data_IF_883911406928
#
_entry.id   IF_883911406928
#
_cell.length_a   1.000
_cell.length_b   1.000
_cell.length_c   1.000
_cell.angle_alpha   90.00
_cell.angle_beta   90.00
_cell.angle_gamma   90.00
#
_symmetry.space_group_name_H-M   'P 1'
#
loop_
_entity.id
_entity.type
_entity.pdbx_description
1 polymer ?
#
# COMPACT_ATOMS: atom_id res chain seq x y z
N UNK A 1 28.86 -10.66 16.21
CA UNK A 1 29.42 -12.41 16.34
C UNK A 1 29.67 -12.93 14.92
N UNK A 2 30.45 -14.14 14.70
CA UNK A 2 31.26 -14.50 13.48
C UNK A 2 30.12 -15.55 13.31
N UNK A 3 29.46 -15.23 12.44
CA UNK A 3 28.50 -16.05 11.62
C UNK A 3 29.42 -17.59 11.02
N UNK A 4 29.09 -18.79 10.96
CA UNK A 4 29.95 -19.47 10.32
C UNK A 4 29.52 -19.62 8.71
N UNK A 5 30.37 -19.81 8.07
CA UNK A 5 29.97 -19.88 6.44
C UNK A 5 28.92 -20.77 6.45
N UNK A 6 28.42 -21.80 6.99
CA UNK A 6 26.79 -22.05 6.70
C UNK A 6 25.97 -21.26 6.79
N UNK A 7 25.93 -20.45 8.04
CA UNK A 7 24.95 -19.41 8.44
C UNK A 7 24.78 -18.45 7.13
N UNK A 8 26.03 -17.71 6.97
CA UNK A 8 26.12 -17.06 5.74
C UNK A 8 25.34 -17.48 4.38
N UNK A 9 25.95 -18.83 4.46
CA UNK A 9 24.87 -19.18 2.83
C UNK A 9 23.78 -19.48 3.13
N UNK A 10 22.94 -19.71 3.97
CA UNK A 10 21.42 -19.85 4.44
C UNK A 10 21.39 -18.21 4.21
N UNK A 11 21.62 -16.89 4.53
CA UNK A 11 21.47 -15.56 4.44
C UNK A 11 21.20 -15.19 2.91
N UNK A 12 21.96 -15.57 1.67
CA UNK A 12 21.73 -15.52 0.46
C UNK A 12 20.62 -14.87 -0.31
N UNK A 13 19.77 -15.46 0.00
CA UNK A 13 18.04 -15.13 -0.17
C UNK A 13 17.49 -15.09 0.89
N UNK A 14 16.65 -14.25 1.11
CA UNK A 14 16.02 -13.77 2.22
C UNK A 14 14.19 -14.04 2.00
N UNK A 15 14.06 -14.32 0.66
CA UNK A 15 12.76 -14.72 0.50
C UNK A 15 12.47 -16.25 0.27
N UNK A 16 13.59 -17.52 0.57
CA UNK A 16 13.37 -18.69 0.47
C UNK A 16 13.07 -19.33 1.80
N UNK A 17 12.13 -19.35 1.79
CA UNK A 17 11.64 -20.71 2.92
C UNK A 17 12.53 -21.42 3.89
N UNK A 18 12.91 -22.29 2.70
CA UNK A 18 14.07 -23.24 2.72
C UNK A 18 15.22 -22.52 3.51
N UNK A 19 15.72 -21.47 2.99
CA UNK A 19 17.50 -20.81 3.50
C UNK A 19 16.81 -20.57 4.96
N UNK A 20 15.69 -19.94 5.39
CA UNK A 20 15.35 -19.51 6.73
C UNK A 20 15.30 -21.15 7.79
N UNK A 21 14.46 -22.02 7.23
CA UNK A 21 14.52 -22.89 7.69
C UNK A 21 15.79 -23.57 7.90
N UNK A 22 16.73 -23.43 7.44
CA UNK A 22 18.30 -24.14 7.37
C UNK A 22 18.98 -23.37 8.80
N UNK A 23 18.56 -21.59 8.38
CA UNK A 23 19.35 -20.93 9.18
C UNK A 23 18.50 -20.99 10.94
N UNK A 24 17.39 -21.55 11.07
CA UNK A 24 16.97 -21.38 12.10
C UNK A 24 17.45 -23.30 12.65
N UNK A 25 17.21 -23.58 11.97
CA UNK A 25 17.96 -25.44 12.36
C UNK A 25 19.21 -25.21 12.58
N UNK A 26 20.34 -24.25 12.11
CA UNK A 26 22.00 -24.80 12.28
C UNK A 26 22.22 -23.43 13.43
N UNK A 27 21.07 -22.51 14.06
CA UNK A 27 21.16 -21.99 15.29
C UNK A 27 21.28 -22.89 16.48
N UNK A 28 19.78 -23.67 16.76
CA UNK A 28 19.57 -24.59 17.40
C UNK A 28 18.33 -23.81 18.09
N UNK A 29 17.99 -25.10 18.71
CA UNK A 29 16.32 -24.51 19.85
C UNK A 29 16.78 -23.50 20.87
N UNK A 30 15.82 -22.36 21.28
CA UNK A 30 16.52 -21.44 22.16
C UNK A 30 16.98 -20.92 22.29
N UNK A 31 18.04 -20.55 21.01
CA UNK A 31 18.64 -18.84 21.16
C UNK A 31 17.70 -17.54 20.48
N UNK A 32 17.63 -16.92 21.09
CA UNK A 32 16.74 -16.06 20.54
C UNK A 32 17.98 -14.65 19.89
N UNK A 33 17.39 -14.15 18.41
CA UNK A 33 17.95 -13.57 17.30
C UNK A 33 16.96 -12.29 16.73
N UNK A 34 18.09 -11.19 17.16
CA UNK A 34 17.03 -9.58 16.83
C UNK A 34 17.70 -8.95 16.15
N UNK A 35 16.91 -8.70 14.52
CA UNK A 35 17.54 -8.02 13.61
C UNK A 35 17.41 -6.18 14.12
N UNK A 36 18.24 -5.14 14.09
CA UNK A 36 17.84 -3.91 14.20
C UNK A 36 17.89 -3.60 15.51
N UNK A 37 17.36 -2.83 16.23
CA UNK A 37 17.45 -2.82 17.71
C UNK A 37 17.05 -3.47 18.62
N UNK A 38 17.96 -3.47 19.56
CA UNK A 38 17.01 -4.53 21.11
C UNK A 38 15.61 -3.71 21.74
N UNK A 39 15.39 -4.97 22.66
CA UNK A 39 14.29 -4.82 23.27
C UNK A 39 14.32 -3.42 24.32
N UNK A 40 15.35 -3.44 24.89
CA UNK A 40 15.89 -1.82 25.80
C UNK A 40 15.50 -0.36 24.64
N UNK A 41 15.89 -0.15 23.37
CA UNK A 41 15.95 0.85 22.74
C UNK A 41 14.67 0.86 22.25
N UNK A 42 13.56 -0.34 21.58
CA UNK A 42 12.33 -0.01 21.48
C UNK A 42 11.03 -0.26 22.08
N UNK A 43 11.54 -0.78 23.33
CA UNK A 43 10.45 -0.77 24.31
C UNK A 43 9.84 1.10 24.45
N UNK A 44 10.06 2.24 25.19
CA UNK A 44 9.74 3.43 25.35
C UNK A 44 9.13 3.90 23.62
N UNK A 45 9.78 3.73 22.67
CA UNK A 45 8.70 4.25 21.34
C UNK A 45 7.27 3.27 21.62
N UNK A 46 7.97 2.36 21.41
CA UNK A 46 6.64 1.09 21.36
C UNK A 46 5.16 1.64 22.46
N UNK A 47 5.71 1.31 23.96
CA UNK A 47 4.84 1.75 24.67
C UNK A 47 3.89 2.78 24.35
N UNK A 48 4.83 3.94 23.97
CA UNK A 48 4.02 5.41 23.66
C UNK A 48 3.10 5.00 22.92
N UNK A 49 3.09 3.96 21.87
CA UNK A 49 1.60 4.11 21.11
C UNK A 49 0.73 2.89 21.68
N UNK A 50 1.11 1.94 22.24
CA UNK A 50 0.63 0.52 22.63
C UNK A 50 -0.39 1.21 23.86
N UNK A 51 -0.18 2.40 24.75
CA UNK A 51 -0.20 2.58 26.05
C UNK A 51 -2.46 2.98 25.94
N UNK A 52 -3.23 2.62 26.20
CA UNK A 52 -4.70 2.52 26.68
C UNK A 52 -5.48 1.74 26.34
N UNK A 53 -4.96 1.17 25.56
CA UNK A 53 -5.92 -0.35 25.04
C UNK A 53 -5.70 -1.65 25.57
N UNK A 54 -6.21 -1.96 26.56
CA UNK A 54 -6.65 -3.19 27.23
C UNK A 54 -7.21 -4.10 25.95
N UNK A 55 -6.46 -5.24 25.69
CA UNK A 55 -6.59 -6.29 24.87
C UNK A 55 -6.40 -5.59 23.03
N UNK A 56 -5.85 -4.84 22.70
CA UNK A 56 -5.19 -4.72 21.50
C UNK A 56 -4.96 -5.96 20.66
N UNK A 57 -5.29 -6.38 19.44
CA UNK A 57 -5.07 -7.98 18.78
C UNK A 57 -4.04 -7.41 18.19
N UNK A 58 -2.94 -7.45 18.67
CA UNK A 58 -1.81 -7.52 17.86
C UNK A 58 -1.09 -8.69 17.02
N UNK A 59 -0.77 -8.54 15.92
CA UNK A 59 0.29 -8.78 14.57
C UNK A 59 1.58 -8.93 14.73
N UNK A 60 2.45 -9.55 14.52
CA UNK A 60 3.77 -9.56 14.63
C UNK A 60 4.12 -10.90 13.56
N UNK A 61 4.37 -10.05 11.89
CA UNK A 61 4.78 -10.70 10.82
C UNK A 61 6.11 -11.36 10.61
N UNK A 62 6.64 -12.10 10.06
CA UNK A 62 7.87 -12.21 10.19
C UNK A 62 8.32 -12.68 11.46
N UNK A 63 7.92 -12.87 12.57
CA UNK A 63 8.06 -13.35 13.97
C UNK A 63 9.60 -13.77 14.38
N UNK A 64 10.31 -14.57 13.61
CA UNK A 64 11.47 -15.29 13.57
C UNK A 64 11.39 -15.88 15.21
N UNK A 65 12.72 -15.90 15.93
CA UNK A 65 13.06 -15.94 16.87
C UNK A 65 13.25 -14.74 17.66
N UNK A 66 12.47 -13.87 17.39
CA UNK A 66 12.80 -12.21 18.23
C UNK A 66 11.89 -12.47 19.64
N UNK A 67 12.92 -11.75 20.97
CA UNK A 67 12.06 -11.56 22.12
C UNK A 67 10.90 -10.60 22.45
N UNK A 68 10.59 -9.78 21.25
CA UNK A 68 9.92 -8.64 20.94
C UNK A 68 8.42 -9.13 21.68
N UNK A 69 8.00 -10.45 21.35
CA UNK A 69 6.61 -10.47 21.49
C UNK A 69 6.38 -11.42 22.80
N UNK A 70 7.09 -12.07 23.68
CA UNK A 70 7.53 -12.27 24.80
C UNK A 70 7.33 -11.20 25.72
N UNK A 71 8.13 -10.42 25.29
CA UNK A 71 8.66 -8.92 26.47
C UNK A 71 7.30 -7.77 26.48
N UNK A 72 6.51 -8.51 25.40
CA UNK A 72 5.15 -7.32 25.32
C UNK A 72 4.01 -7.89 25.93
N UNK A 73 4.51 -9.63 25.88
CA UNK A 73 3.48 -10.55 26.78
C UNK A 73 3.55 -9.93 28.00
N UNK A 74 4.69 -10.28 28.85
CA UNK A 74 4.97 -10.44 30.26
C UNK A 74 4.70 -9.09 30.67
N UNK A 75 4.36 -7.76 29.76
CA UNK A 75 3.76 -6.16 29.96
C UNK A 75 2.76 -6.40 30.36
N UNK A 76 1.35 -7.32 30.02
CA UNK A 76 0.43 -7.20 30.16
C UNK A 76 -0.54 -7.61 28.62
N UNK A 77 0.34 -7.50 27.32
CA UNK A 77 -0.15 -7.11 26.15
C UNK A 77 -0.35 -8.80 25.56
N UNK A 78 -1.39 -9.24 25.75
CA UNK A 78 -2.05 -10.94 25.94
C UNK A 78 -2.34 -11.21 24.54
N UNK A 79 -2.89 -10.53 23.61
CA UNK A 79 -3.63 -10.71 22.22
C UNK A 79 -2.37 -11.00 21.42
N UNK A 80 -1.40 -11.56 21.21
CA UNK A 80 -0.22 -11.23 20.35
C UNK A 80 -0.52 -12.56 19.17
N UNK A 81 -0.48 -12.43 18.52
CA UNK A 81 -0.36 -13.76 16.94
C UNK A 81 0.97 -13.16 16.03
N UNK A 82 1.50 -14.46 16.08
CA UNK A 82 2.90 -14.49 15.40
C UNK A 82 2.63 -15.07 14.57
N UNK A 83 3.48 -14.41 13.36
CA UNK A 83 3.47 -15.35 12.10
C UNK A 83 4.94 -15.03 11.09
N UNK A 84 5.12 -16.87 10.72
CA UNK A 84 6.47 -16.58 9.71
C UNK A 84 6.31 -17.97 8.98
N UNK A 85 6.40 -17.90 7.69
CA UNK A 85 6.96 -19.03 7.16
C UNK A 85 7.13 -20.01 7.07
N UNK A 86 8.58 -20.25 8.17
CA UNK A 86 9.11 -21.15 8.04
C UNK A 86 8.34 -21.92 9.56
N UNK A 87 8.41 -23.36 8.79
CA UNK A 87 7.73 -24.04 10.11
C UNK A 87 8.48 -24.69 11.01
N UNK A 88 10.06 -24.58 11.07
CA UNK A 88 10.84 -24.67 12.30
C UNK A 88 10.85 -23.82 13.42
N UNK A 89 10.63 -22.48 13.11
CA UNK A 89 10.66 -21.21 13.60
C UNK A 89 9.28 -21.01 14.52
N UNK A 90 8.53 -21.82 14.02
CA UNK A 90 6.87 -21.19 14.81
C UNK A 90 6.87 -22.76 15.72
N UNK A 91 7.27 -24.08 15.64
CA UNK A 91 7.58 -24.99 16.46
C UNK A 91 8.41 -24.67 17.38
N UNK A 92 9.68 -23.85 17.44
CA UNK A 92 10.59 -23.88 18.21
C UNK A 92 10.07 -22.95 19.92
N UNK A 93 9.35 -21.77 18.78
CA UNK A 93 8.48 -20.35 19.43
C UNK A 93 7.10 -21.07 19.96
N UNK A 94 6.63 -21.94 19.67
CA UNK A 94 5.44 -22.38 20.11
C UNK A 94 5.79 -23.51 21.12
N UNK A 95 6.78 -24.19 21.14
CA UNK A 95 7.13 -25.33 22.58
C UNK A 95 8.31 -23.77 23.75
N UNK A 96 8.49 -23.18 23.13
CA UNK A 96 9.25 -22.29 24.23
C UNK A 96 7.99 -21.51 25.16
N UNK A 97 7.12 -21.12 24.57
CA UNK A 97 5.74 -20.03 25.08
C UNK A 97 4.27 -20.88 25.79
N UNK A 98 4.27 -22.24 25.08
CA UNK A 98 2.82 -22.58 25.39
C UNK A 98 2.56 -22.74 26.68
N UNK A 99 3.41 -22.86 27.62
CA UNK A 99 3.50 -22.89 28.96
C UNK A 99 3.10 -22.01 29.61
N UNK A 100 4.19 -21.09 29.36
CA UNK A 100 4.63 -19.87 30.42
C UNK A 100 3.65 -18.56 29.75
N UNK A 101 3.18 -18.32 28.18
CA UNK A 101 2.40 -17.45 27.62
C UNK A 101 1.42 -17.78 27.12
N UNK A 102 0.51 -18.89 27.35
CA UNK A 102 -0.22 -19.59 26.89
C UNK A 102 -1.60 -19.10 26.13
N UNK A 103 -1.40 -17.79 25.94
CA UNK A 103 -2.21 -16.69 25.18
C UNK A 103 -1.79 -16.41 23.77
N UNK A 104 -0.34 -16.55 23.95
CA UNK A 104 0.02 -15.76 22.09
C UNK A 104 0.06 -17.81 21.31
N UNK A 105 -0.50 -16.48 19.98
CA UNK A 105 -0.99 -17.58 18.97
C UNK A 105 0.58 -17.49 18.36
N UNK A 106 0.74 -18.73 17.69
CA UNK A 106 2.07 -19.09 16.61
C UNK A 106 1.59 -19.76 15.48
N UNK A 107 1.69 -19.23 14.17
CA UNK A 107 1.18 -19.74 13.06
C UNK A 107 2.27 -19.44 11.78
N UNK A 108 2.11 -20.44 11.47
CA UNK A 108 3.17 -21.26 10.49
C UNK A 108 2.21 -20.01 8.94
N UNK A 109 2.48 -19.30 8.28
CA UNK A 109 1.99 -18.19 7.17
C UNK A 109 2.61 -17.07 6.47
N UNK A 110 2.58 -17.41 5.44
CA UNK A 110 3.06 -16.39 4.47
C UNK A 110 2.73 -14.74 4.32
N UNK A 111 3.30 -13.81 4.77
CA UNK A 111 2.79 -12.27 5.37
C UNK A 111 2.41 -11.63 3.67
N UNK A 112 2.66 -12.35 2.83
CA UNK A 112 2.32 -11.64 1.52
C UNK A 112 0.88 -12.13 0.88
N UNK A 113 0.44 -13.19 1.67
CA UNK A 113 -0.81 -13.56 1.79
C UNK A 113 -1.62 -14.54 3.17
N UNK A 114 -1.98 -13.38 3.96
CA UNK A 114 -2.25 -13.42 5.53
C UNK A 114 -3.88 -14.25 5.76
N UNK A 115 -4.06 -15.10 6.01
CA UNK A 115 -5.08 -15.61 6.14
C UNK A 115 -5.98 -15.19 7.13
N UNK A 116 -5.94 -14.04 7.22
CA UNK A 116 -6.84 -13.06 8.38
C UNK A 116 -8.29 -12.85 7.97
N UNK A 117 -9.48 -12.41 8.63
CA UNK A 117 -10.62 -11.47 8.02
C UNK A 117 -10.20 -10.43 8.18
N UNK A 118 -10.57 -9.01 7.12
CA UNK A 118 -10.19 -7.63 7.09
C UNK A 118 -10.69 -6.98 8.12
N UNK A 119 -9.67 -6.31 8.90
CA UNK A 119 -9.88 -5.35 10.44
C UNK A 119 -9.58 -6.24 11.60
N UNK A 120 -8.91 -7.26 11.10
CA UNK A 120 -8.39 -8.33 12.46
C UNK A 120 -7.80 -7.40 13.71
N UNK A 121 -7.10 -7.05 13.28
CA UNK A 121 -5.64 -6.16 14.03
C UNK A 121 -5.84 -4.61 14.41
N UNK A 122 -5.46 -4.31 15.84
CA UNK A 122 -5.20 -2.93 16.30
C UNK A 122 -4.12 -2.35 15.71
N UNK A 123 -3.12 -3.32 15.55
CA UNK A 123 -1.63 -2.87 16.12
C UNK A 123 -0.60 -4.37 15.05
N UNK A 124 0.34 -4.00 14.09
CA UNK A 124 0.79 -4.74 13.46
C UNK A 124 2.71 -4.19 13.98
N UNK A 125 3.25 -4.96 14.39
CA UNK A 125 4.38 -5.01 14.62
C UNK A 125 5.31 -5.82 13.24
N UNK A 126 6.10 -5.18 12.49
CA UNK A 126 7.18 -5.46 11.60
C UNK A 126 8.44 -5.10 12.23
N UNK A 127 9.37 -5.56 12.19
CA UNK A 127 10.81 -5.54 12.39
C UNK A 127 11.47 -6.29 11.76
N UNK A 128 11.55 -5.58 10.10
CA UNK A 128 12.58 -6.18 8.82
C UNK A 128 12.26 -7.43 8.20
N UNK A 129 10.65 -7.31 8.72
CA UNK A 129 9.91 -8.73 8.07
C UNK A 129 9.85 -7.73 6.73
N UNK A 130 9.31 -6.39 6.27
CA UNK A 130 9.00 -5.53 5.00
C UNK A 130 11.20 -5.95 4.21
N UNK A 131 11.93 -5.59 5.11
CA UNK A 131 13.26 -5.66 4.59
C UNK A 131 13.55 -6.81 3.95
N UNK A 132 12.98 -7.79 4.83
CA UNK A 132 13.59 -9.45 3.81
C UNK A 132 12.94 -9.72 3.16
N UNK A 133 11.48 -9.24 2.46
CA UNK A 133 10.87 -9.09 1.51
C UNK A 133 11.46 -8.49 0.45
N UNK A 134 12.10 -7.15 0.52
CA UNK A 134 12.73 -6.02 -0.69
C UNK A 134 13.93 -6.18 -1.20
N UNK A 135 14.26 -7.53 -1.70
CA UNK A 135 15.53 -7.81 -2.22
C UNK A 135 15.79 -7.01 -3.44
N UNK A 136 16.42 -7.20 -4.01
CA UNK A 136 16.48 -6.36 -5.14
C UNK A 136 15.78 -6.89 -6.92
N UNK A 137 15.62 -8.09 -6.68
CA UNK A 137 15.47 -8.46 -7.99
C UNK A 137 13.81 -8.70 -7.88
N UNK A 138 13.31 -8.81 -6.83
CA UNK A 138 12.07 -9.69 -6.68
C UNK A 138 11.12 -8.58 -5.60
N UNK A 139 11.98 -7.66 -5.12
CA UNK A 139 11.26 -7.03 -3.65
C UNK A 139 10.15 -6.44 -3.67
N UNK A 140 10.05 -5.35 -4.99
CA UNK A 140 9.22 -4.77 -4.70
C UNK A 140 7.68 -5.07 -5.18
N UNK A 141 7.81 -6.23 -5.55
CA UNK A 141 6.27 -7.09 -5.62
C UNK A 141 5.87 -8.01 -4.74
N UNK A 142 6.79 -7.98 -3.97
CA UNK A 142 6.46 -8.66 -2.67
C UNK A 142 6.31 -7.91 -1.36
N UNK A 143 6.91 -6.94 -1.28
CA UNK A 143 6.68 -5.92 -0.40
C UNK A 143 5.69 -5.30 -0.55
N UNK A 144 4.99 -5.04 -1.92
CA UNK A 144 3.69 -4.11 -2.22
C UNK A 144 2.09 -5.42 -1.34
N UNK A 145 3.18 -6.55 -1.86
CA UNK A 145 1.68 -7.90 -1.52
C UNK A 145 1.74 -7.83 0.11
N UNK A 146 2.70 -8.06 0.32
CA UNK A 146 2.97 -7.69 2.30
C UNK A 146 1.94 -6.44 2.86
N UNK A 147 2.51 -5.20 1.79
CA UNK A 147 1.58 -4.33 2.74
C UNK A 147 0.39 -3.69 2.44
N UNK A 148 -0.14 -4.70 1.30
CA UNK A 148 -1.40 -4.66 1.33
C UNK A 148 -2.26 -5.41 2.00
N UNK A 149 -1.27 -6.82 2.39
CA UNK A 149 -2.32 -7.77 3.28
C UNK A 149 -2.19 -7.15 4.52
N UNK A 150 -1.02 -6.22 5.22
CA UNK A 150 -0.94 -5.81 6.06
C UNK A 150 -2.32 -4.23 6.72
N UNK A 151 -2.07 -3.63 5.18
CA UNK A 151 -3.58 -3.14 5.21
C UNK A 151 -4.34 -3.21 5.62
N UNK A 152 -5.20 -4.79 4.62
CA UNK A 152 -6.11 -5.32 4.71
C UNK A 152 -6.57 -5.55 6.28
N UNK A 153 -5.37 -6.24 6.98
CA UNK A 153 -6.21 -6.82 8.13
C UNK A 153 -6.24 -5.41 9.67
N UNK A 154 -5.51 -4.76 9.08
CA UNK A 154 -5.35 -3.48 9.81
C UNK A 154 -7.04 -2.75 9.72
N UNK A 155 -7.34 -2.75 11.59
CA UNK A 155 -8.57 -2.54 11.73
C UNK A 155 -8.60 -0.15 11.41
N UNK A 156 -9.35 0.28 11.00
CA UNK A 156 -9.49 1.30 11.44
C UNK A 156 -9.47 1.83 12.24
N UNK A 157 -8.25 3.10 12.13
CA UNK A 157 -7.54 3.41 13.27
C UNK A 157 -6.07 2.88 13.39
N UNK A 158 -6.15 1.70 13.20
CA UNK A 158 -5.13 1.12 14.04
C UNK A 158 -4.04 1.08 13.11
N UNK A 159 -2.85 0.91 13.63
CA UNK A 159 -1.44 1.21 13.24
C UNK A 159 -1.04 -0.18 13.18
N UNK A 160 0.64 0.33 12.51
CA UNK A 160 1.21 -0.71 11.69
C UNK A 160 2.61 0.43 12.16
N UNK A 161 3.56 0.10 12.85
CA UNK A 161 4.76 0.11 13.35
C UNK A 161 5.88 -1.00 12.16
N UNK A 162 6.98 -0.35 11.38
CA UNK A 162 7.95 -1.30 11.20
C UNK A 162 9.15 -0.16 11.55
N UNK A 163 9.98 -1.57 12.01
CA UNK A 163 11.39 -1.04 12.52
C UNK A 163 12.06 -1.42 11.15
N UNK A 164 13.01 -0.66 10.69
CA UNK A 164 13.31 -0.67 9.60
C UNK A 164 15.32 -0.36 9.21
N UNK A 165 15.99 -0.44 8.76
CA UNK A 165 17.22 0.34 7.63
C UNK A 165 17.03 1.56 7.30
N UNK A 166 15.29 1.53 6.60
CA UNK A 166 14.90 2.58 6.23
C UNK A 166 15.78 2.90 4.56
N UNK A 167 16.09 1.57 3.66
CA UNK A 167 17.39 1.75 2.56
C UNK A 167 16.14 2.33 1.48
N UNK A 168 16.90 3.25 0.76
CA UNK A 168 15.96 3.98 -0.12
C UNK A 168 15.13 3.71 -0.88
N UNK A 169 15.38 1.95 -1.26
CA UNK A 169 14.15 1.41 -1.83
C UNK A 169 12.52 1.02 -1.16
N UNK A 170 12.57 0.13 0.25
CA UNK A 170 12.45 0.19 1.35
C UNK A 170 11.69 1.44 1.71
N UNK A 171 11.71 3.06 1.98
CA UNK A 171 11.74 3.71 2.36
C UNK A 171 10.53 4.34 1.10
N UNK A 172 11.33 4.49 0.01
CA UNK A 172 10.38 4.66 -1.83
C UNK A 172 8.87 4.11 -1.22
N UNK A 173 8.83 2.57 -1.01
CA UNK A 173 7.95 2.07 -1.05
C UNK A 173 6.97 2.08 -0.06
N UNK A 174 6.78 2.32 1.37
CA UNK A 174 6.70 2.95 2.77
C UNK A 174 5.98 4.08 2.50
N UNK A 175 6.22 5.20 1.71
CA UNK A 175 6.48 6.28 1.73
C UNK A 175 5.03 6.49 0.59
N UNK A 176 5.48 5.85 -0.45
CA UNK A 176 4.11 5.75 -1.56
C UNK A 176 2.92 4.84 -0.97
N UNK A 177 3.42 3.89 -0.76
CA UNK A 177 2.38 2.88 -0.64
C UNK A 177 1.28 3.43 0.56
N UNK A 178 1.51 4.46 1.49
CA UNK A 178 0.89 5.10 2.46
C UNK A 178 1.07 6.38 2.38
N UNK A 179 0.84 6.84 0.90
CA UNK A 179 0.40 8.11 1.16
C UNK A 179 -0.92 8.24 1.26
N UNK A 180 -2.18 8.14 0.89
CA UNK A 180 -3.26 8.54 0.89
C UNK A 180 -4.17 7.52 2.00
N UNK A 181 -4.87 8.52 2.80
CA UNK A 181 -5.74 7.71 4.06
C UNK A 181 -4.76 7.52 5.16
N UNK A 182 -3.37 7.48 5.51
CA UNK A 182 -2.73 7.57 6.43
C UNK A 182 -1.78 8.47 7.07
N UNK A 183 -2.01 8.65 8.40
CA UNK A 183 -0.42 9.31 9.27
C UNK A 183 0.26 9.15 9.55
N UNK A 184 1.57 9.71 9.01
CA UNK A 184 2.75 8.83 8.99
C UNK A 184 3.48 9.56 9.95
N UNK A 185 4.06 8.87 10.86
CA UNK A 185 5.69 9.50 11.86
C UNK A 185 6.58 8.83 11.29
N UNK A 186 7.73 9.09 11.57
CA UNK A 186 9.48 8.49 11.42
C UNK A 186 10.21 8.68 12.56
N UNK A 187 10.19 8.38 13.33
CA UNK A 187 12.18 8.56 14.27
C UNK A 187 12.85 7.45 14.09
N UNK A 188 14.12 7.77 14.35
CA UNK A 188 15.33 7.22 15.10
C UNK A 188 15.49 6.56 15.89
N UNK A 189 15.50 5.34 16.22
CA UNK A 189 15.78 4.78 17.11
C UNK A 189 16.92 4.73 17.84
N UNK A 190 17.29 5.48 19.63
CA UNK A 190 18.74 5.51 19.92
C UNK A 190 18.84 4.09 20.41
N UNK A 191 20.45 4.88 19.54
CA UNK A 191 21.52 3.63 20.21
C UNK A 191 22.17 3.57 21.20
N UNK A 192 22.94 2.58 22.15
CA UNK A 192 23.97 2.84 22.89
C UNK A 192 25.06 3.11 22.48
N UNK A 193 25.49 4.03 23.66
CA UNK A 193 26.67 5.28 23.45
C UNK A 193 27.84 3.93 23.00
N UNK A 194 28.46 2.80 23.33
CA UNK A 194 28.95 1.76 23.75
C UNK A 194 28.84 1.08 22.31
N UNK A 195 27.89 0.81 21.51
CA UNK A 195 27.49 0.13 20.38
C UNK A 195 27.73 1.05 19.32
N UNK A 196 28.99 0.80 18.33
CA UNK A 196 29.08 1.38 17.55
C UNK A 196 28.43 0.32 16.14
N UNK A 197 27.17 0.38 16.42
CA UNK A 197 26.42 -0.13 14.71
C UNK A 197 26.89 1.04 13.72
N UNK A 198 26.90 -0.25 12.51
CA UNK A 198 27.19 0.43 11.21
C UNK A 198 26.33 1.51 10.44
N UNK A 199 24.85 0.71 11.06
CA UNK A 199 23.37 1.34 10.97
C UNK A 199 22.23 2.14 11.89
N UNK A 200 21.35 2.73 11.63
CA UNK A 200 21.07 3.42 11.90
C UNK A 200 19.54 2.95 12.03
N UNK A 201 18.82 2.16 13.40
CA UNK A 201 17.65 1.97 13.21
C UNK A 201 16.63 2.66 13.39
N UNK A 202 15.56 2.90 11.98
CA UNK A 202 14.11 3.84 12.27
C UNK A 202 13.10 2.97 12.55
N UNK A 203 11.94 3.99 13.02
CA UNK A 203 10.20 3.37 13.40
C UNK A 203 9.57 3.95 12.49
N UNK A 204 9.31 3.66 11.59
CA UNK A 204 8.10 4.10 10.93
C UNK A 204 7.08 3.44 11.13
N UNK A 205 5.78 4.66 11.54
CA UNK A 205 4.49 4.23 12.38
C UNK A 205 3.55 4.98 11.13
N UNK A 206 2.71 4.17 10.57
CA UNK A 206 1.28 4.62 9.85
C UNK A 206 0.25 4.06 10.45
N UNK A 207 -0.75 5.17 10.96
CA UNK A 207 -2.16 4.76 11.57
C UNK A 207 -2.57 5.24 10.34
N UNK A 208 -3.77 3.88 10.62
CA UNK A 208 -4.96 4.03 8.97
C UNK A 208 -5.82 5.05 9.47
N UNK A 209 -6.16 5.88 8.31
CA UNK A 209 -7.45 7.15 8.60
C UNK A 209 -8.31 6.92 7.60
N UNK A 210 -8.78 7.94 7.24
CA UNK A 210 -9.77 8.16 5.87
C UNK A 210 -8.95 8.20 4.80
N UNK A 211 -9.61 7.49 3.82
CA UNK A 211 -9.58 7.61 2.29
C UNK A 211 -9.56 8.83 1.65
N UNK A 212 -8.70 9.61 0.67
CA UNK A 212 -9.08 10.64 0.12
C UNK A 212 -8.52 11.44 1.19
N UNK A 213 -7.97 11.39 1.85
CA UNK A 213 -7.19 12.52 2.76
C UNK A 213 -5.37 12.01 2.78
N UNK A 214 -4.59 13.58 2.56
CA UNK A 214 -3.38 12.84 2.50
C UNK A 214 -3.06 14.49 3.37
N UNK A 215 -2.11 13.68 4.41
CA UNK A 215 -1.62 14.44 5.56
C UNK A 215 0.02 14.49 5.43
N UNK A 216 1.19 15.51 5.28
CA UNK A 216 2.67 15.22 5.38
C UNK A 216 2.97 14.40 6.44
N UNK A 217 4.16 13.61 6.80
CA UNK A 217 4.93 12.79 7.30
C UNK A 217 5.61 13.77 8.16
N UNK A 218 4.59 13.50 9.40
CA UNK A 218 5.79 14.13 10.80
C UNK A 218 6.98 13.49 10.92
N UNK A 219 7.79 14.45 11.01
CA UNK A 219 9.52 13.99 10.63
C UNK A 219 10.10 14.24 12.36
N UNK A 220 10.53 13.14 13.25
CA UNK A 220 11.50 13.08 14.30
C UNK A 220 12.74 13.23 14.39
N UNK A 221 13.03 13.10 12.74
CA UNK A 221 14.66 12.78 12.47
C UNK A 221 14.54 14.10 12.39
N UNK A 222 16.25 14.93 12.88
CA UNK A 222 16.30 16.45 12.98
C UNK A 222 17.84 15.78 12.14
N UNK A 223 18.10 16.97 11.51
CA UNK A 223 19.36 17.10 10.90
C UNK A 223 20.57 17.75 12.07
N UNK A 224 20.16 17.72 13.54
CA UNK A 224 21.10 18.78 14.73
C UNK A 224 21.48 17.67 15.23
N UNK A 225 20.48 16.40 14.97
CA UNK A 225 20.77 14.85 16.25
C UNK A 225 21.86 14.38 15.70
N UNK A 226 22.45 13.72 16.48
CA UNK A 226 23.44 12.36 15.90
C UNK A 226 22.79 10.94 15.88
N UNK A 227 23.48 10.48 14.96
CA UNK A 227 22.64 9.17 14.32
C UNK A 227 24.18 8.54 14.60
N UNK A 228 23.75 7.03 14.52
CA UNK A 228 25.07 6.01 14.35
C UNK A 228 25.14 6.15 12.94
N UNK A 229 24.89 6.28 12.12
CA UNK A 229 24.74 6.70 10.45
C UNK A 229 24.20 7.73 9.75
N UNK A 230 25.09 8.82 9.89
CA UNK A 230 24.67 10.09 9.71
C UNK A 230 24.39 10.22 7.72
N UNK A 231 25.17 9.43 7.20
CA UNK A 231 24.69 9.62 5.63
C UNK A 231 23.26 8.87 5.65
N UNK A 232 23.12 8.00 6.61
CA UNK A 232 21.73 6.88 5.93
C UNK A 232 20.61 8.32 6.49
N UNK A 233 21.20 8.49 7.79
CA UNK A 233 20.15 9.72 8.04
C UNK A 233 19.45 10.80 7.42
N UNK A 234 20.71 11.46 6.96
CA UNK A 234 20.45 12.58 5.48
C UNK A 234 19.67 12.04 4.52
N UNK A 235 20.17 10.42 4.16
CA UNK A 235 19.39 10.35 2.75
C UNK A 235 17.54 9.97 3.49
N UNK A 236 17.39 9.38 4.67
CA UNK A 236 16.08 9.86 5.01
C UNK A 236 15.22 10.59 4.88
N UNK A 237 15.97 11.94 6.27
CA UNK A 237 15.68 13.04 5.93
C UNK A 237 15.35 13.74 4.22
N UNK A 238 16.21 13.84 3.55
CA UNK A 238 16.12 14.19 1.90
C UNK A 238 14.99 13.41 1.44
N UNK A 239 14.52 12.39 1.44
CA UNK A 239 13.25 11.16 0.91
C UNK A 239 12.06 12.03 1.91
N UNK A 240 11.84 12.28 3.00
CA UNK A 240 10.70 12.66 3.70
C UNK A 240 10.53 14.33 3.10
N UNK A 241 11.42 15.09 2.92
CA UNK A 241 11.00 15.75 2.51
C UNK A 241 10.66 16.33 0.90
N UNK A 242 11.37 15.34 -0.12
CA UNK A 242 10.59 15.55 -1.07
C UNK A 242 8.87 14.36 -1.12
N UNK A 243 8.86 13.80 -0.48
CA UNK A 243 7.32 13.08 -0.35
C UNK A 243 6.56 14.13 -0.18
N UNK A 244 7.31 14.93 1.06
CA UNK A 244 6.06 16.07 1.61
C UNK A 244 5.98 17.09 0.59
N UNK A 245 6.93 17.30 -0.08
CA UNK A 245 6.60 18.01 -1.41
C UNK A 245 5.72 17.85 -2.44
N UNK A 246 5.43 16.48 -2.72
CA UNK A 246 4.36 15.56 -3.00
C UNK A 246 2.85 15.66 -2.38
N UNK A 247 3.06 15.27 -1.21
CA UNK A 247 1.73 15.45 -0.43
C UNK A 247 0.89 16.69 -0.22
N UNK A 248 2.00 17.98 0.04
CA UNK A 248 1.47 19.28 -0.54
C UNK A 248 0.80 19.30 -2.05
N UNK A 249 1.86 19.00 -2.83
CA UNK A 249 1.25 19.17 -4.01
C UNK A 249 -0.22 19.11 -4.15
N UNK A 250 -0.78 17.22 -3.51
CA UNK A 250 -2.02 16.81 -3.51
C UNK A 250 -3.08 17.55 -3.02
N UNK A 251 -2.75 18.36 -1.95
CA UNK A 251 -3.55 19.51 -1.22
C UNK A 251 -3.15 20.92 -2.12
N UNK A 252 -2.84 21.07 -2.57
CA UNK A 252 -3.00 22.60 -3.35
C UNK A 252 -4.70 23.07 -4.33
N UNK A 253 -4.72 21.74 -4.35
CA UNK A 253 -6.45 21.95 -5.25
C UNK A 253 -6.34 22.39 -7.06
N UNK A 254 -4.49 22.71 -7.38
CA UNK A 254 -4.85 22.09 -9.18
C UNK A 254 -5.70 21.07 -9.46
N UNK A 255 -5.70 21.36 -10.63
CA UNK A 255 -5.75 20.04 -11.81
C UNK A 255 -4.89 18.87 -11.53
N UNK A 256 -4.92 17.89 -10.13
CA UNK A 256 -3.63 16.77 -10.02
C UNK A 256 -4.34 15.83 -10.67
N UNK A 257 -3.44 15.34 -11.74
CA UNK A 257 -3.00 14.33 -12.36
C UNK A 257 -2.66 12.89 -11.67
N UNK A 258 -3.94 11.80 -11.34
CA UNK A 258 -3.66 10.64 -10.65
C UNK A 258 -3.01 9.75 -11.56
N UNK A 259 -2.14 8.93 -11.38
CA UNK A 259 -2.04 7.42 -11.85
C UNK A 259 -2.93 6.39 -10.82
N UNK A 260 -3.37 5.43 -11.95
CA UNK A 260 -3.89 4.42 -11.59
C UNK A 260 -3.67 3.87 -10.22
N UNK A 261 -2.21 3.43 -9.85
CA UNK A 261 -1.88 3.55 -8.58
C UNK A 261 -2.03 4.57 -7.74
N UNK A 262 -2.30 5.54 -7.80
CA UNK A 262 -2.68 6.65 -6.77
C UNK A 262 -4.59 6.29 -6.47
N UNK A 263 -5.42 6.09 -7.25
CA UNK A 263 -6.80 5.53 -7.22
C UNK A 263 -6.74 4.59 -6.28
N UNK A 264 -6.19 3.22 -6.60
CA UNK A 264 -6.43 2.01 -6.09
C UNK A 264 -5.62 2.59 -4.34
N UNK A 265 -4.83 3.20 -4.02
CA UNK A 265 -4.22 3.62 -2.95
C UNK A 265 -5.30 4.38 -2.03
N UNK A 266 -6.77 4.98 -2.76
CA UNK A 266 -7.21 5.81 -2.45
C UNK A 266 -7.21 7.16 -2.46
N UNK A 267 -6.82 7.95 -3.41
CA UNK A 267 -6.12 9.34 -3.37
C UNK A 267 -7.50 10.30 -3.32
N UNK A 268 -8.59 9.58 -4.21
CA UNK A 268 -9.98 9.99 -4.38
C UNK A 268 -11.29 9.65 -3.76
N UNK A 269 -10.29 8.74 -2.17
CA UNK A 269 -11.39 7.94 -1.86
C UNK A 269 -11.79 6.53 -2.40
N UNK A 270 -12.76 6.12 -1.50
CA UNK A 270 -13.03 4.61 -2.10
C UNK A 270 -13.72 4.64 -3.65
N UNK A 271 -12.92 3.72 -4.29
CA UNK A 271 -13.59 3.45 -5.46
C UNK A 271 -14.99 3.10 -5.69
N UNK A 272 -15.26 2.19 -4.63
CA UNK A 272 -16.20 1.32 -5.01
C UNK A 272 -17.59 2.04 -4.50
N UNK A 273 -17.50 3.35 -4.21
CA UNK A 273 -18.46 4.63 -3.62
C UNK A 273 -18.83 5.03 -5.01
N UNK A 274 -20.08 5.71 -5.36
CA UNK A 274 -20.20 7.04 -6.09
C UNK A 274 -20.65 8.26 -5.33
N UNK A 275 -19.71 9.16 -5.41
CA UNK A 275 -19.70 10.55 -5.01
C UNK A 275 -20.24 11.22 -5.27
N UNK A 276 -21.40 12.24 -5.06
CA UNK A 276 -21.92 12.97 -6.15
C UNK A 276 -21.48 14.08 -6.46
N UNK A 277 -21.04 14.62 -7.69
CA UNK A 277 -20.11 15.66 -8.40
C UNK A 277 -18.69 15.34 -8.61
N UNK A 278 -17.85 14.23 -7.97
CA UNK A 278 -16.76 14.09 -7.82
C UNK A 278 -16.36 13.82 -9.30
N UNK A 279 -14.95 14.75 -9.45
CA UNK A 279 -14.27 15.12 -10.95
C UNK A 279 -12.76 15.10 -10.51
N UNK A 280 -11.81 13.58 -11.15
CA UNK A 280 -10.50 13.72 -11.45
C UNK A 280 -10.39 13.27 -12.40
N UNK A 281 -9.34 13.89 -12.71
CA UNK A 281 -7.99 13.27 -13.66
C UNK A 281 -7.26 12.88 -13.76
N UNK A 282 -6.76 11.92 -14.26
CA UNK A 282 -5.72 10.61 -13.99
C UNK A 282 -5.35 10.47 -15.75
N UNK A 283 -4.06 9.30 -15.19
CA UNK A 283 -3.78 8.67 -16.37
C UNK A 283 -4.06 7.25 -15.80
N UNK A 284 -4.62 6.73 -17.28
CA UNK A 284 -4.21 5.19 -17.23
C UNK A 284 -3.39 4.46 -18.06
N UNK A 285 -3.00 3.30 -17.78
CA UNK A 285 -1.62 2.78 -18.42
C UNK A 285 -0.27 3.65 -17.98
N UNK A 286 0.45 1.83 -17.65
CA UNK A 286 1.87 2.62 -17.33
C UNK A 286 2.56 1.42 -18.69
N UNK A 287 3.87 2.33 -18.33
CA UNK A 287 5.25 1.60 -19.20
C UNK A 287 5.19 -0.02 -19.31
N UNK A 288 4.99 -0.75 -19.94
CA UNK A 288 5.05 -2.31 -19.60
C UNK A 288 4.02 -3.25 -18.95
N UNK A 289 2.73 -2.34 -19.04
CA UNK A 289 1.24 -3.07 -18.67
C UNK A 289 0.19 -3.02 -19.55
N UNK A 290 0.46 -1.62 -20.49
CA UNK A 290 -0.42 -1.37 -21.06
C UNK A 290 0.28 -1.10 -22.62
N UNK A 291 -0.43 -1.04 -23.55
CA UNK A 291 0.64 -0.83 -24.84
C UNK A 291 -0.07 0.71 -24.87
N UNK A 292 -0.91 1.87 -24.42
CA UNK A 292 -0.70 2.85 -24.42
C UNK A 292 -0.98 3.36 -23.36
N UNK A 293 -0.57 4.55 -22.99
CA UNK A 293 -0.92 5.52 -22.20
C UNK A 293 -2.14 6.39 -21.95
N UNK A 294 -3.27 6.91 -21.77
CA UNK A 294 -4.19 7.66 -21.65
C UNK A 294 -4.12 8.79 -20.83
N UNK A 295 -4.92 9.75 -21.74
CA UNK A 295 -5.68 10.98 -20.25
C UNK A 295 -7.10 10.77 -20.01
N UNK A 296 -7.63 10.61 -18.91
CA UNK A 296 -8.92 10.36 -18.59
C UNK A 296 -9.57 11.22 -17.40
N UNK A 297 -10.59 11.59 -17.87
CA UNK A 297 -11.59 12.23 -16.43
C UNK A 297 -12.58 11.28 -16.17
N UNK A 298 -12.59 10.68 -14.59
CA UNK A 298 -13.32 9.82 -13.87
C UNK A 298 -14.45 11.05 -13.26
N UNK A 299 -15.84 10.74 -13.27
CA UNK A 299 -16.70 11.32 -12.98
C UNK A 299 -17.75 10.21 -12.69
N UNK A 300 -18.68 10.98 -11.61
CA UNK A 300 -19.41 10.37 -10.88
C UNK A 300 -20.51 11.15 -10.93
N UNK A 301 -21.73 11.06 -11.09
CA UNK A 301 -23.14 11.87 -11.67
C UNK A 301 -23.70 12.52 -10.53
N UNK A 302 -24.04 13.94 -10.94
CA UNK A 302 -24.13 14.65 -9.58
C UNK A 302 -25.63 14.51 -8.96
N UNK A 303 -26.75 13.86 -9.72
CA UNK A 303 -28.17 13.41 -9.45
C UNK A 303 -28.40 12.05 -9.39
N UNK A 304 -28.36 11.27 -8.00
CA UNK A 304 -28.42 9.95 -8.02
C UNK A 304 -29.91 9.88 -7.85
N UNK A 305 -30.42 10.14 -7.68
CA UNK A 305 -32.33 10.23 -8.17
C UNK A 305 -32.39 9.88 -9.52
N UNK A 306 -32.12 9.98 -10.71
CA UNK A 306 -31.85 9.65 -12.12
C UNK A 306 -31.88 8.24 -12.01
N UNK A 307 -33.24 7.44 -12.98
CA UNK A 307 -32.64 6.13 -13.32
C UNK A 307 -30.96 6.15 -14.08
N UNK A 308 -30.38 5.51 -13.66
CA UNK A 308 -29.14 5.17 -14.61
C UNK A 308 -29.22 3.89 -15.61
N UNK A 309 -28.63 4.35 -16.80
CA UNK A 309 -28.60 2.80 -17.66
C UNK A 309 -27.71 2.41 -17.41
N UNK A 310 -26.68 3.09 -16.99
CA UNK A 310 -25.01 2.18 -16.61
C UNK A 310 -24.55 2.31 -15.52
N UNK A 311 -24.29 1.48 -14.31
CA UNK A 311 -23.34 2.11 -13.42
C UNK A 311 -21.65 2.51 -13.81
N UNK A 312 -21.49 1.70 -14.29
CA UNK A 312 -19.56 2.20 -14.90
C UNK A 312 -20.14 2.63 -16.17
N UNK A 313 -19.45 3.59 -17.11
CA UNK A 313 -18.97 3.79 -18.60
C UNK A 313 -17.95 4.21 -19.08
N UNK A 314 -17.77 3.69 -20.22
CA UNK A 314 -16.11 4.16 -20.63
C UNK A 314 -16.86 5.08 -21.87
N UNK A 315 -16.56 6.10 -22.17
CA UNK A 315 -16.13 7.15 -23.54
C UNK A 315 -15.04 7.43 -23.82
N UNK A 316 -15.16 7.57 -25.08
CA UNK A 316 -13.49 7.22 -25.58
C UNK A 316 -14.18 8.98 -26.50
N UNK A 317 -12.90 9.64 -26.24
CA UNK A 317 -12.93 11.09 -27.07
C UNK A 317 -11.90 11.04 -28.29
N UNK A 318 -12.11 10.76 -29.52
CA UNK A 318 -10.94 10.89 -30.42
C UNK A 318 -10.12 12.22 -30.48
N UNK A 319 -8.90 12.16 -30.95
CA UNK A 319 -7.93 13.18 -31.21
C UNK A 319 -8.43 14.33 -31.72
N UNK A 320 -9.20 14.00 -32.95
CA UNK A 320 -10.34 15.17 -33.76
C UNK A 320 -11.10 15.92 -32.47
N UNK A 321 -11.73 15.26 -31.80
CA UNK A 321 -12.52 16.02 -31.23
C UNK A 321 -12.18 16.41 -30.07
N UNK A 322 -10.93 16.07 -29.66
CA UNK A 322 -10.72 16.58 -28.01
C UNK A 322 -11.07 18.03 -27.86
N UNK A 323 -10.74 18.81 -28.94
CA UNK A 323 -10.95 19.97 -28.54
C UNK A 323 -12.18 20.88 -28.21
N UNK A 324 -13.36 20.40 -28.54
CA UNK A 324 -14.90 20.64 -28.71
C UNK A 324 -15.11 20.82 -27.26
N UNK A 325 -15.86 22.10 -27.06
CA UNK A 325 -15.96 22.68 -25.47
C UNK A 325 -16.96 21.66 -25.35
N UNK A 326 -18.09 20.69 -25.85
CA UNK A 326 -18.45 19.20 -25.00
C UNK A 326 -17.46 18.61 -24.36
N UNK A 327 -16.11 18.07 -24.87
CA UNK A 327 -15.06 17.36 -24.52
C UNK A 327 -13.71 18.04 -23.44
N UNK A 328 -13.85 19.54 -23.76
CA UNK A 328 -12.62 20.28 -23.40
C UNK A 328 -12.76 20.90 -22.16
N UNK A 329 -14.53 21.41 -21.90
CA UNK A 329 -14.82 21.93 -20.42
C UNK A 329 -15.53 21.13 -19.75
N UNK A 330 -15.49 21.58 -18.49
CA UNK A 330 -16.04 20.90 -17.36
C UNK A 330 -17.23 20.86 -17.94
N UNK A 331 -18.17 21.82 -18.00
CA UNK A 331 -19.63 22.51 -18.64
C UNK A 331 -20.40 21.17 -19.55
N UNK A 332 -19.37 21.00 -20.77
CA UNK A 332 -19.33 20.41 -21.77
C UNK A 332 -19.58 18.69 -21.18
N UNK A 333 -18.37 18.45 -20.33
CA UNK A 333 -18.40 16.48 -20.03
C UNK A 333 -19.33 16.66 -18.95
N UNK A 334 -20.02 17.62 -17.67
CA UNK A 334 -21.33 16.78 -17.60
C UNK A 334 -22.78 16.72 -18.12
N UNK A 335 -22.59 17.37 -18.97
CA UNK A 335 -23.72 17.42 -20.33
C UNK A 335 -23.47 15.57 -20.87
N UNK A 336 -22.34 15.59 -21.14
CA UNK A 336 -21.86 14.05 -21.45
C UNK A 336 -21.86 12.94 -20.45
N UNK A 337 -21.98 13.11 -18.87
CA UNK A 337 -22.80 12.37 -18.41
C UNK A 337 -23.86 12.26 -18.53
N UNK A 338 -24.81 13.09 -18.01
CA UNK A 338 -26.35 13.54 -18.17
C UNK A 338 -26.97 12.27 -19.26
N UNK A 339 -25.85 12.94 -20.34
CA UNK A 339 -26.54 12.36 -21.58
C UNK A 339 -26.63 10.80 -21.73
N UNK A 340 -25.45 10.45 -21.09
CA UNK A 340 -24.87 8.77 -21.16
C UNK A 340 -25.67 8.10 -19.99
N UNK A 341 -26.68 9.22 -19.35
CA UNK A 341 -27.42 8.41 -18.03
C UNK A 341 -26.20 7.25 -17.53
N UNK A 342 -25.42 7.58 -17.15
CA UNK A 342 -24.07 6.84 -16.19
C UNK A 342 -24.36 7.25 -14.91
N UNK A 343 -24.04 6.42 -13.94
CA UNK A 343 -23.76 7.07 -12.49
C UNK A 343 -22.07 7.24 -12.51
N UNK A 344 -21.37 6.39 -12.93
CA UNK A 344 -19.74 6.88 -13.11
C UNK A 344 -19.52 6.42 -14.61
N UNK A 345 -19.26 7.57 -15.03
CA UNK A 345 -18.11 7.68 -16.50
C UNK A 345 -16.82 8.00 -16.35
N UNK A 346 -16.52 7.21 -17.44
CA UNK A 346 -14.25 7.69 -17.74
C UNK A 346 -14.83 7.90 -19.10
N UNK A 347 -14.17 9.22 -19.31
CA UNK A 347 -14.02 10.22 -20.35
C UNK A 347 -12.74 9.70 -20.69
N UNK A 348 -11.91 8.99 -21.41
CA UNK A 348 -10.91 8.62 -21.94
C UNK A 348 -10.44 9.53 -22.94
N UNK A 349 -9.51 10.42 -23.54
CA UNK A 349 -8.74 10.63 -24.60
C UNK A 349 -8.16 10.22 -25.12
N UNK A 350 -7.94 10.25 -26.71
CA UNK A 350 -7.13 9.51 -27.46
C UNK A 350 -6.00 10.56 -28.07
N UNK A 351 -4.99 10.76 -28.23
CA UNK A 351 -3.85 11.55 -28.44
C UNK A 351 -3.30 10.28 -29.94
N UNK A 352 -2.19 11.41 -30.44
CA UNK A 352 -1.43 11.01 -32.25
C UNK A 352 -0.87 9.86 -31.56
N UNK A 353 -0.91 8.95 -30.39
CA UNK A 353 -0.15 7.62 -30.00
C UNK A 353 -0.89 6.77 -30.88
N UNK A 354 -2.78 7.36 -31.03
CA UNK A 354 -3.55 6.28 -31.30
C UNK A 354 -4.22 6.11 -32.82
N UNK A 355 -3.58 7.29 -33.52
CA UNK A 355 -4.04 7.83 -34.69
C UNK A 355 -4.22 6.38 -35.67
N UNK A 356 -3.43 5.48 -35.60
CA UNK A 356 -3.64 4.23 -36.21
C UNK A 356 -4.18 2.54 -35.83
N UNK A 357 -4.12 3.01 -34.66
CA UNK A 357 -4.56 1.97 -33.40
C UNK A 357 -6.45 1.70 -33.97
N UNK A 358 -6.66 0.07 -33.98
CA UNK A 358 -7.80 -0.07 -33.79
C UNK A 358 -8.33 0.20 -33.12
N UNK A 359 -9.96 0.94 -33.04
CA UNK A 359 -10.31 1.05 -31.70
C UNK A 359 -10.74 -0.57 -31.01
N UNK A 360 -11.21 -1.40 -31.09
CA UNK A 360 -11.16 -2.94 -30.72
C UNK A 360 -9.54 -3.31 -29.70
N UNK A 361 -8.62 -2.82 -30.35
CA UNK A 361 -7.45 -3.14 -29.54
C UNK A 361 -7.12 -1.80 -28.76
N UNK A 362 -7.76 -0.82 -29.23
CA UNK A 362 -7.94 0.05 -27.78
C UNK A 362 -8.81 -0.42 -26.62
N UNK A 363 -10.00 -0.82 -26.80
CA UNK A 363 -10.98 -1.35 -25.51
C UNK A 363 -10.32 -2.07 -25.01
N UNK A 364 -9.45 -3.12 -25.77
CA UNK A 364 -9.15 -4.60 -24.90
C UNK A 364 -7.82 -4.36 -24.41
N UNK A 365 -6.84 -3.00 -24.63
CA UNK A 365 -5.80 -2.37 -23.76
C UNK A 365 -6.60 -1.54 -22.49
N UNK A 366 -7.29 -1.22 -22.85
CA UNK A 366 -8.37 -0.44 -21.88
C UNK A 366 -8.76 -0.82 -20.60
N UNK A 367 -9.71 -1.97 -20.79
CA UNK A 367 -10.71 -2.93 -20.37
C UNK A 367 -10.16 -3.57 -18.82
N UNK A 368 -8.41 -3.92 -18.94
CA UNK A 368 -8.07 -4.25 -17.61
C UNK A 368 -7.84 -2.87 -16.16
N UNK A 369 -7.62 -2.01 -17.53
CA UNK A 369 -7.33 -0.59 -16.50
C UNK A 369 -8.00 -0.01 -15.83
N UNK A 370 -9.87 0.09 -16.31
CA UNK A 370 -11.06 0.59 -16.11
C UNK A 370 -12.11 -0.03 -15.53
N UNK A 371 -12.03 -1.79 -15.09
CA UNK A 371 -12.03 -2.19 -14.28
C UNK A 371 -12.14 -2.03 -12.80
N UNK A 372 -11.28 -1.63 -12.26
CA UNK A 372 -10.88 -1.00 -10.72
C UNK A 372 -11.32 0.06 -10.97
N UNK A 373 -12.00 0.76 -11.26
CA UNK A 373 -12.37 2.41 -11.24
C UNK A 373 -14.08 1.60 -11.31
N UNK A 374 -14.83 0.40 -11.15
CA UNK A 374 -16.12 0.01 -11.53
C UNK A 374 -16.38 0.19 -9.98
N UNK A 375 -17.74 0.85 -9.59
CA UNK A 375 -17.99 0.86 -8.36
C UNK A 375 -18.76 -0.61 -7.99
N UNK A 376 -18.98 -0.75 -6.71
CA UNK A 376 -19.86 -1.67 -6.09
C UNK A 376 -21.22 -1.60 -6.51
N UNK A 377 -21.80 -2.67 -6.79
CA UNK A 377 -23.55 -2.92 -6.70
C UNK A 377 -23.43 -4.21 -6.85
N UNK A 378 -24.97 -4.38 -5.83
CA UNK A 378 -25.58 -5.88 -5.30
C UNK A 378 -26.22 -6.27 -6.25
N UNK A 379 -26.19 -6.49 -7.75
CA UNK A 379 -27.22 -7.16 -8.78
C UNK A 379 -26.16 -7.35 -9.30
N UNK A 380 -26.05 -8.44 -10.67
CA UNK A 380 -25.39 -9.35 -11.31
C UNK A 380 -25.38 -7.63 -12.32
N UNK A 381 -24.29 -6.88 -12.86
CA UNK A 381 -24.58 -5.83 -13.81
C UNK A 381 -24.25 -6.00 -15.41
N UNK A 382 -25.07 -5.79 -16.23
CA UNK A 382 -24.34 -5.52 -17.67
C UNK A 382 -22.87 -5.25 -17.73
N UNK A 383 -22.00 -5.91 -18.95
CA UNK A 383 -20.92 -5.66 -18.58
C UNK A 383 -20.22 -3.84 -19.19
N UNK A 384 -19.51 -3.29 -18.70
CA UNK A 384 -19.21 -1.76 -18.55
C UNK A 384 -19.15 -1.38 -20.34
N UNK A 385 -20.26 -0.73 -20.77
CA UNK A 385 -20.19 -0.37 -22.31
C UNK A 385 -19.19 0.41 -22.44
N UNK A 386 -18.57 0.31 -23.59
CA UNK A 386 -17.66 1.41 -24.30
C UNK A 386 -18.42 2.40 -25.65
N UNK A 387 -18.43 3.73 -24.94
CA UNK A 387 -19.44 4.50 -26.00
C UNK A 387 -17.58 5.48 -26.47
N UNK A 388 -18.00 5.91 -27.53
CA UNK A 388 -17.69 7.16 -28.69
C UNK A 388 -18.11 8.18 -29.08
N UNK A 389 -17.45 8.96 -28.86
CA UNK A 389 -17.84 10.31 -29.82
C UNK A 389 -17.84 9.99 -31.36
N UNK A 390 -19.28 10.13 -31.62
CA UNK A 390 -19.83 10.14 -32.91
C UNK A 390 -20.03 11.39 -34.10
N UNK A 391 -20.10 11.69 -34.94
CA UNK A 391 -19.97 12.78 -35.87
C UNK A 391 -21.58 13.48 -35.85
N UNK A 392 -22.17 13.02 -35.06
CA UNK A 392 -24.00 13.19 -34.76
C UNK A 392 -24.39 13.44 -33.28
N UNK A 393 -24.65 15.29 -32.78
CA UNK A 393 -25.04 15.39 -31.75
C UNK A 393 -26.30 14.60 -31.13
N UNK A 394 -26.51 13.46 -31.91
CA UNK A 394 -27.93 12.59 -31.35
C UNK A 394 -27.99 11.02 -31.80
N UNK A 395 -26.95 10.96 -32.51
CA UNK A 395 -26.46 9.21 -32.89
C UNK A 395 -25.33 8.13 -32.08
N UNK A 396 -25.84 7.33 -31.45
CA UNK A 396 -25.30 6.51 -30.55
C UNK A 396 -25.31 4.98 -31.14
N UNK A 397 -23.98 4.85 -31.56
CA UNK A 397 -23.78 3.41 -31.92
C UNK A 397 -23.36 2.87 -30.60
N UNK A 398 -24.14 1.88 -30.49
CA UNK A 398 -23.95 1.00 -29.04
C UNK A 398 -23.25 -0.03 -30.05
N UNK A 399 -21.74 -0.23 -29.34
CA UNK A 399 -20.51 -1.10 -30.54
C UNK A 399 -21.03 -2.50 -29.42
N UNK A 400 -21.90 -3.38 -29.11
CA UNK A 400 -22.07 -4.46 -28.47
C UNK A 400 -21.73 -5.54 -29.61
N UNK A 401 -20.55 -6.41 -29.40
CA UNK A 401 -20.26 -7.93 -30.02
C UNK A 401 -21.37 -8.70 -29.09
N UNK A 402 -21.48 -10.09 -29.94
CA UNK A 402 -22.14 -10.97 -29.02
C UNK A 402 -20.78 -12.00 -29.12
#
# INVERSE_FOLDING_TARGET
MATTPALHDALLDFTSRENWDKFFALRGDGDSFEWYAEWPQIKAPLLSMLLGEEGTEILVPGCGSSSLSEQLYDLGFRRITNVDFSRVIVADMLRRHARVRPQMRWRVMDMTNMQFPDGSFDFILDKGGLDALMEPEVGTKLGMKYLDEAKRVLKSGGKFACFTLAESHVLDLLLSEFRFGWDMTIQAIASEPSSKSAFQTFMVVMVKGKMGVVRTIKSLVDQSAEYCNMQQANAVIHALQNENKIRESHNSGVDILFSLRDLQLGAIGDLKVIVPGRRRQLILGEQGSSLYCYKAVLMDAKNQNETFVYHCGVFIVPKARAQEWLFASEEGQWLVVESAKAARLIMVFLDSRHASADIDVVKKDLSPLVMDLEPEYPEETDPMPFMMASDGVKQRDILQEK
#
